data_IF_935622754936
#
_entry.id   IF_935622754936
#
_cell.length_a   1.000
_cell.length_b   1.000
_cell.length_c   1.000
_cell.angle_alpha   90.00
_cell.angle_beta   90.00
_cell.angle_gamma   90.00
#
_symmetry.space_group_name_H-M   'P 1'
#
loop_
_entity.id
_entity.type
_entity.pdbx_description
1 polymer ?
#
# COMPACT_ATOMS: atom_id res chain seq x y z
N UNK A 1 -28.38 -9.33 -5.40
CA UNK A 1 -27.87 -9.06 -7.03
C UNK A 1 -26.39 -9.68 -6.76
N UNK A 2 -25.93 -10.75 -7.40
CA UNK A 2 -24.45 -11.36 -7.53
C UNK A 2 -23.68 -10.32 -8.35
N UNK A 3 -22.19 -10.20 -7.42
CA UNK A 3 -21.49 -9.71 -7.70
C UNK A 3 -21.16 -10.08 -9.15
N UNK A 4 -20.67 -9.24 -10.04
CA UNK A 4 -20.14 -9.65 -11.32
C UNK A 4 -18.83 -9.93 -10.98
N UNK A 5 -18.33 -11.00 -11.32
CA UNK A 5 -16.77 -11.26 -10.65
C UNK A 5 -16.09 -10.12 -11.75
N UNK A 6 -15.43 -9.45 -11.12
CA UNK A 6 -14.23 -8.65 -12.53
C UNK A 6 -13.63 -9.37 -13.14
N UNK A 7 -13.15 -9.35 -14.12
CA UNK A 7 -12.74 -10.17 -15.07
C UNK A 7 -11.14 -9.65 -15.42
N UNK A 8 -10.10 -9.92 -15.47
CA UNK A 8 -8.57 -9.50 -15.80
C UNK A 8 -8.60 -8.86 -16.91
N UNK A 9 -8.25 -7.98 -17.07
CA UNK A 9 -7.49 -6.62 -18.44
C UNK A 9 -6.70 -7.09 -19.76
N UNK A 10 -7.59 -7.11 -20.68
CA UNK A 10 -6.92 -7.05 -21.92
C UNK A 10 -5.54 -6.25 -22.61
N UNK A 11 -4.51 -5.58 -21.59
CA UNK A 11 -3.66 -4.66 -21.35
C UNK A 11 -3.36 -4.49 -22.62
N UNK A 12 -3.08 -5.52 -23.22
CA UNK A 12 -2.67 -4.51 -25.23
C UNK A 12 -3.22 -3.64 -25.88
N UNK A 13 -4.70 -3.66 -25.12
CA UNK A 13 -5.29 -1.89 -25.87
C UNK A 13 -5.20 -1.07 -25.52
N UNK A 14 -4.58 -0.68 -24.11
CA UNK A 14 -4.30 0.53 -23.73
C UNK A 14 -2.59 0.89 -23.99
N UNK A 15 -2.60 1.74 -25.16
CA UNK A 15 -1.29 2.30 -25.60
C UNK A 15 -1.16 3.78 -25.66
N UNK A 16 -1.57 4.49 -24.82
CA UNK A 16 -2.11 6.22 -25.04
C UNK A 16 -1.87 6.69 -23.57
N UNK A 17 -1.19 7.78 -23.38
CA UNK A 17 -1.03 8.52 -22.35
C UNK A 17 -2.78 9.08 -22.34
N UNK A 18 -3.16 8.90 -20.69
CA UNK A 18 -4.00 9.96 -20.34
C UNK A 18 -3.97 11.38 -20.44
N UNK A 19 -4.92 12.10 -21.19
CA UNK A 19 -4.19 13.47 -20.74
C UNK A 19 -5.43 13.92 -19.68
N UNK A 20 -6.41 13.28 -19.30
CA UNK A 20 -7.56 14.01 -17.95
C UNK A 20 -8.13 12.76 -17.48
N UNK A 21 -7.86 12.76 -16.21
CA UNK A 21 -9.31 12.05 -15.80
C UNK A 21 -10.73 11.52 -16.39
N UNK A 22 -11.14 10.92 -15.54
CA UNK A 22 -13.24 10.93 -16.09
C UNK A 22 -13.45 11.74 -15.24
N UNK A 23 -14.55 12.76 -15.65
CA UNK A 23 -15.05 13.97 -15.51
C UNK A 23 -15.73 13.73 -13.52
N UNK A 24 -16.33 12.02 -14.12
CA UNK A 24 -17.22 11.54 -12.85
C UNK A 24 -16.19 11.29 -11.65
N UNK A 25 -14.83 11.31 -11.63
CA UNK A 25 -13.73 11.01 -10.48
C UNK A 25 -12.99 12.35 -10.13
N UNK A 26 -13.23 13.07 -10.96
CA UNK A 26 -13.21 14.37 -10.48
C UNK A 26 -13.48 14.65 -9.43
N UNK A 27 -14.99 14.92 -9.91
CA UNK A 27 -16.74 15.26 -9.04
C UNK A 27 -16.56 14.63 -7.41
N UNK A 28 -15.62 13.19 -7.80
CA UNK A 28 -16.26 12.31 -6.69
C UNK A 28 -14.78 13.04 -5.59
N UNK A 29 -13.85 13.23 -6.35
CA UNK A 29 -12.38 13.48 -5.50
C UNK A 29 -12.68 15.09 -4.88
N UNK A 30 -13.75 16.06 -5.35
CA UNK A 30 -14.03 17.40 -4.87
C UNK A 30 -14.78 17.37 -3.88
N UNK A 31 -16.16 16.43 -3.99
CA UNK A 31 -16.60 15.98 -2.73
C UNK A 31 -16.42 15.42 -1.73
N UNK A 32 -15.79 14.51 -1.85
CA UNK A 32 -14.78 14.27 -0.49
C UNK A 32 -13.29 14.78 -0.10
N UNK A 33 -13.23 16.19 -1.18
CA UNK A 33 -11.49 16.40 -0.50
C UNK A 33 -10.42 15.47 -0.74
N UNK A 34 -10.27 14.61 -1.65
CA UNK A 34 -9.60 13.83 -2.67
C UNK A 34 -8.61 14.56 -3.34
N UNK A 35 -7.21 14.51 -3.29
CA UNK A 35 -6.43 15.60 -3.88
C UNK A 35 -6.12 14.00 -5.39
N UNK A 36 -6.54 13.84 -6.30
CA UNK A 36 -5.63 13.54 -7.23
C UNK A 36 -4.27 13.29 -7.19
N UNK A 37 -3.23 12.20 -7.90
CA UNK A 37 -2.08 12.23 -7.99
C UNK A 37 -1.86 13.35 -9.69
N UNK A 38 -0.93 14.34 -9.68
CA UNK A 38 -0.90 14.92 -11.05
C UNK A 38 -1.35 14.08 -12.61
N UNK A 39 -1.82 13.75 -13.28
CA UNK A 39 -2.37 12.96 -14.36
C UNK A 39 -0.91 13.00 -15.07
N UNK A 40 0.23 13.57 -15.32
CA UNK A 40 1.53 13.19 -15.75
C UNK A 40 2.10 12.06 -15.28
N UNK A 41 2.07 12.04 -14.25
CA UNK A 41 2.90 11.21 -13.20
C UNK A 41 2.48 9.51 -13.65
N UNK A 42 3.20 8.44 -13.09
CA UNK A 42 3.19 7.41 -12.82
C UNK A 42 1.87 7.04 -12.87
N UNK A 43 1.42 7.41 -11.06
CA UNK A 43 0.51 6.79 -10.61
C UNK A 43 -0.64 8.04 -10.66
N UNK A 44 -0.74 9.15 -11.71
CA UNK A 44 -1.95 9.51 -12.42
C UNK A 44 -2.30 8.42 -13.77
N UNK A 45 -1.43 8.30 -14.25
CA UNK A 45 -1.73 7.26 -15.66
C UNK A 45 -2.27 6.21 -15.19
N UNK A 46 -1.76 5.33 -13.95
CA UNK A 46 -2.47 4.13 -13.10
C UNK A 46 -3.48 4.39 -12.76
N UNK A 47 -3.67 5.68 -12.08
CA UNK A 47 -5.47 6.19 -11.39
C UNK A 47 -6.42 6.52 -12.82
N UNK A 48 -5.68 6.51 -13.50
CA UNK A 48 -6.60 7.04 -14.62
C UNK A 48 -6.51 5.81 -15.02
N UNK A 49 -6.13 4.89 -15.48
CA UNK A 49 -6.94 3.50 -16.47
C UNK A 49 -7.75 2.54 -14.98
N UNK A 50 -7.24 3.13 -14.32
CA UNK A 50 -8.19 2.20 -13.36
C UNK A 50 -9.70 2.79 -13.43
N UNK A 51 -10.09 4.24 -13.67
CA UNK A 51 -11.15 5.11 -13.59
C UNK A 51 -11.70 4.84 -14.67
N UNK A 52 -11.12 4.32 -15.70
CA UNK A 52 -11.75 4.30 -17.15
C UNK A 52 -12.97 3.47 -16.89
N UNK A 53 -14.75 4.03 -17.27
CA UNK A 53 -15.66 3.53 -16.95
C UNK A 53 -16.02 1.80 -17.69
N UNK A 54 -14.80 1.40 -18.65
CA UNK A 54 -15.19 0.06 -18.92
C UNK A 54 -13.99 -0.69 -17.88
N UNK A 55 -13.27 -0.14 -17.09
CA UNK A 55 -12.47 -0.44 -16.02
C UNK A 55 -12.91 -0.72 -14.92
N UNK A 56 -13.15 0.00 -14.48
CA UNK A 56 -13.67 0.53 -12.86
C UNK A 56 -14.69 -0.54 -12.43
N UNK A 57 -14.27 -1.23 -10.99
CA UNK A 57 -15.43 -1.91 -10.77
C UNK A 57 -15.48 -3.83 -11.52
N UNK A 58 -15.67 -3.47 -12.85
CA UNK A 58 -15.10 -4.61 -13.88
C UNK A 58 -14.23 -5.13 -14.72
N UNK A 59 -13.07 -4.66 -14.59
CA UNK A 59 -11.94 -5.28 -15.08
C UNK A 59 -10.85 -5.08 -13.74
N UNK A 60 -9.67 -5.82 -13.59
CA UNK A 60 -8.40 -5.49 -12.74
C UNK A 60 -7.35 -5.91 -13.59
N UNK A 61 -6.18 -5.23 -13.14
CA UNK A 61 -5.19 -5.02 -13.38
C UNK A 61 -3.86 -5.81 -12.51
N UNK A 62 -3.23 -6.88 -13.00
CA UNK A 62 -2.08 -7.92 -12.51
C UNK A 62 -0.63 -7.27 -12.93
N UNK A 63 0.41 -7.63 -12.13
CA UNK A 63 1.66 -7.34 -12.36
C UNK A 63 2.21 -7.24 -13.45
N UNK A 64 1.83 -8.40 -14.06
CA UNK A 64 2.48 -8.55 -15.52
C UNK A 64 1.78 -7.12 -16.49
N UNK A 65 0.25 -7.15 -16.07
CA UNK A 65 -0.40 -6.12 -16.94
C UNK A 65 0.20 -4.40 -16.34
N UNK A 66 0.67 -4.30 -15.29
CA UNK A 66 1.26 -3.04 -14.70
C UNK A 66 2.59 -2.91 -15.48
N UNK A 67 2.97 -3.71 -15.72
CA UNK A 67 5.13 -3.51 -16.36
C UNK A 67 3.85 -2.96 -18.32
N UNK A 68 3.43 -4.05 -18.78
CA UNK A 68 3.40 -3.88 -19.63
C UNK A 68 2.30 -2.92 -20.53
N UNK A 69 1.37 -1.80 -19.37
CA UNK A 69 1.00 -0.73 -19.67
C UNK A 69 1.76 0.26 -19.37
N UNK A 70 2.73 0.23 -18.80
CA UNK A 70 3.82 1.50 -18.67
C UNK A 70 4.80 1.70 -19.64
N UNK A 71 4.87 0.20 -19.95
CA UNK A 71 5.54 0.11 -21.66
C UNK A 71 5.30 0.80 -22.64
N UNK A 72 3.62 0.35 -22.91
CA UNK A 72 2.78 0.67 -23.68
C UNK A 72 3.11 2.21 -23.89
N UNK A 73 3.21 2.80 -23.10
CA UNK A 73 2.34 4.08 -23.05
C UNK A 73 3.76 5.05 -22.98
N UNK A 74 4.93 4.48 -22.98
CA UNK A 74 6.55 4.53 -23.27
C UNK A 74 6.66 5.28 -21.82
N UNK A 75 6.67 5.01 -20.27
CA UNK A 75 7.08 5.12 -19.45
C UNK A 75 7.65 4.01 -18.37
N UNK A 76 8.70 4.78 -17.57
CA UNK A 76 10.05 3.75 -17.15
C UNK A 76 9.93 3.53 -15.80
N UNK A 77 9.71 2.37 -15.39
CA UNK A 77 9.54 2.59 -13.27
C UNK A 77 10.26 0.93 -13.40
N UNK A 78 11.00 0.91 -12.45
CA UNK A 78 11.64 -0.11 -11.63
C UNK A 78 10.39 -0.70 -10.81
N UNK A 79 9.02 -0.19 -10.43
CA UNK A 79 8.27 -0.70 -9.48
C UNK A 79 7.02 -0.21 -10.14
N UNK A 80 6.27 -1.09 -11.25
CA UNK A 80 5.20 -0.99 -11.81
C UNK A 80 4.07 -1.12 -11.08
N UNK A 81 3.64 -2.41 -10.59
CA UNK A 81 2.48 -2.48 -9.63
C UNK A 81 2.24 -2.15 -8.03
N UNK A 82 3.46 -1.08 -7.66
CA UNK A 82 3.44 -0.08 -6.75
C UNK A 82 2.40 1.03 -7.27
N UNK A 83 2.20 1.85 -8.24
CA UNK A 83 1.59 2.93 -9.17
C UNK A 83 0.29 2.67 -8.89
N UNK A 84 0.07 1.60 -9.34
CA UNK A 84 -1.70 0.55 -8.54
C UNK A 84 -1.69 0.99 -7.56
N UNK A 85 -1.23 0.19 -6.54
CA UNK A 85 -1.09 -0.46 -5.24
C UNK A 85 -0.80 0.80 -4.03
N UNK A 86 -0.19 1.84 -4.54
CA UNK A 86 -0.29 2.87 -3.46
C UNK A 86 -1.40 3.71 -3.01
N UNK A 87 -2.34 4.07 -1.85
CA UNK A 87 -3.23 4.45 -1.32
C UNK A 87 -3.42 5.94 -2.48
N UNK A 88 -4.68 6.23 -2.74
CA UNK A 88 -4.97 7.45 -3.62
C UNK A 88 -6.14 8.37 -2.74
N UNK A 89 -6.49 8.15 -1.98
CA UNK A 89 -7.84 8.10 -0.67
C UNK A 89 -8.87 7.87 -1.21
N UNK A 90 -8.89 6.36 -2.11
CA UNK A 90 -9.95 5.67 -3.05
C UNK A 90 -10.12 4.36 -3.16
N UNK A 91 -10.92 3.84 -2.47
CA UNK A 91 -11.13 2.23 -2.24
C UNK A 91 -11.07 1.41 -3.41
N UNK A 92 -10.38 0.22 -3.58
CA UNK A 92 -10.11 -0.85 -4.45
C UNK A 92 -10.53 -2.27 -4.20
N UNK A 93 -11.05 -2.93 -5.26
CA UNK A 93 -11.38 -4.27 -5.05
C UNK A 93 -11.01 -5.06 -3.91
N UNK A 94 -11.65 -5.85 -3.21
CA UNK A 94 -11.00 -6.71 -2.27
C UNK A 94 -10.45 -7.95 -3.01
N UNK A 95 -9.13 -7.96 -3.43
CA UNK A 95 -9.27 -9.48 -4.25
C UNK A 95 -7.04 -9.29 -4.31
N UNK A 96 -6.56 -10.13 -3.98
CA UNK A 96 -5.15 -9.89 -3.73
C UNK A 96 -4.61 -10.32 -4.94
N UNK A 97 -3.34 -9.30 -5.45
CA UNK A 97 -2.99 -9.33 -6.99
C UNK A 97 -4.02 -8.36 -7.56
N UNK A 98 -4.71 -8.33 -7.65
CA UNK A 98 -5.56 -7.62 -8.36
C UNK A 98 -5.93 -6.70 -8.10
N UNK A 99 -5.27 -5.65 -9.43
CA UNK A 99 -5.50 -3.77 -8.51
C UNK A 99 -6.94 -3.54 -9.23
N UNK A 100 -7.75 -2.83 -8.76
CA UNK A 100 -8.65 -1.54 -9.32
C UNK A 100 -9.53 -0.73 -8.51
N UNK A 101 -9.95 0.56 -8.91
CA UNK A 101 -10.73 1.17 -8.17
C UNK A 101 -12.14 0.20 -8.13
N UNK A 102 -13.05 0.31 -6.66
CA UNK A 102 -14.48 0.08 -6.53
C UNK A 102 -15.25 0.83 -7.21
N UNK A 103 -16.36 0.59 -8.10
CA UNK A 103 -17.50 1.54 -7.89
C UNK A 103 -18.58 1.42 -8.18
N UNK A 104 -19.90 1.94 -7.80
CA UNK A 104 -19.21 3.46 -7.55
C UNK A 104 -18.11 3.67 -6.62
N UNK A 105 -17.71 5.10 -6.86
CA UNK A 105 -16.30 5.05 -6.18
C UNK A 105 -16.62 5.07 -4.73
N UNK A 106 -16.03 4.52 -3.88
CA UNK A 106 -15.84 5.14 -2.28
C UNK A 106 -14.48 5.63 -1.97
N UNK A 107 -14.73 6.68 -0.85
CA UNK A 107 -13.28 7.44 -0.37
C UNK A 107 -12.76 6.15 0.30
N UNK A 108 -11.58 6.13 0.69
CA UNK A 108 -10.76 5.30 1.42
C UNK A 108 -10.15 6.55 2.67
N UNK A 109 -11.11 6.58 3.43
CA UNK A 109 -11.18 7.03 5.23
C UNK A 109 -10.57 6.64 6.18
N UNK A 110 -10.25 5.07 6.06
CA UNK A 110 -9.53 4.44 6.78
C UNK A 110 -8.41 5.22 7.47
N UNK A 111 -7.69 6.04 7.47
CA UNK A 111 -6.63 7.07 8.00
C UNK A 111 -7.17 8.43 8.71
N UNK A 112 -8.72 8.69 8.53
CA UNK A 112 -9.22 10.15 9.06
C UNK A 112 -9.90 9.33 10.29
N UNK A 113 -10.99 8.00 9.91
CA UNK A 113 -12.18 7.62 10.54
C UNK A 113 -11.30 7.32 12.06
N UNK A 114 -9.83 6.92 11.77
CA UNK A 114 -8.96 6.34 13.29
C UNK A 114 -9.10 7.30 13.63
N UNK A 115 -8.69 8.47 13.19
CA UNK A 115 -8.29 10.29 13.96
C UNK A 115 -9.30 11.02 14.30
N UNK A 116 -10.42 10.56 13.93
CA UNK A 116 -11.57 11.22 14.15
C UNK A 116 -11.99 11.70 15.14
N UNK A 117 -11.70 13.26 15.37
CA UNK A 117 -12.31 13.75 17.27
C UNK A 117 -10.76 13.35 17.79
N UNK A 118 -9.65 12.78 17.40
CA UNK A 118 -8.22 12.43 18.45
C UNK A 118 -7.34 13.71 18.05
N UNK A 119 -7.74 15.01 18.97
CA UNK A 119 -6.93 16.10 18.75
C UNK A 119 -5.83 16.09 19.83
N UNK A 120 -4.94 16.36 19.46
CA UNK A 120 -3.79 16.99 20.67
C UNK A 120 -4.40 17.19 21.52
N UNK A 121 -4.58 17.94 21.69
CA UNK A 121 -5.74 19.24 22.69
C UNK A 121 -6.85 18.11 23.19
N UNK A 122 -7.24 18.74 24.41
CA UNK A 122 -8.12 17.58 25.50
C UNK A 122 -7.20 16.49 26.15
N UNK A 123 -8.23 15.71 26.76
CA UNK A 123 -8.00 14.12 27.40
C UNK A 123 -7.38 13.60 26.95
N UNK A 124 -5.55 13.20 26.96
CA UNK A 124 -4.87 11.85 26.28
C UNK A 124 -5.55 10.73 26.18
N UNK A 125 -6.05 10.74 27.52
CA UNK A 125 -6.38 8.75 27.62
C UNK A 125 -7.24 8.53 27.05
N UNK A 126 -8.78 9.20 26.91
CA UNK A 126 -9.59 9.81 26.28
C UNK A 126 -9.55 9.10 24.99
N UNK A 127 -8.86 10.00 23.88
CA UNK A 127 -8.06 10.15 22.79
C UNK A 127 -7.57 8.54 22.12
N UNK A 128 -6.70 8.17 23.12
CA UNK A 128 -6.06 6.93 22.82
C UNK A 128 -7.16 5.84 22.98
N UNK A 129 -8.10 5.95 24.34
CA UNK A 129 -8.49 4.67 24.18
C UNK A 129 -9.87 4.80 22.98
N UNK A 130 -10.24 5.27 22.48
CA UNK A 130 -10.81 5.72 21.19
C UNK A 130 -10.50 5.29 19.79
N UNK A 131 -8.78 5.74 19.66
CA UNK A 131 -7.86 4.84 19.09
C UNK A 131 -7.76 3.31 19.02
N UNK A 132 -7.45 2.80 19.93
CA UNK A 132 -7.14 1.79 20.63
C UNK A 132 -8.34 0.73 20.54
N UNK A 133 -9.71 1.48 20.80
CA UNK A 133 -11.18 0.91 19.98
C UNK A 133 -11.09 0.23 18.32
N UNK A 134 -11.03 1.59 17.75
CA UNK A 134 -11.15 1.75 16.16
C UNK A 134 -10.07 0.33 16.31
N UNK A 135 -8.79 0.00 16.50
CA UNK A 135 -7.74 -0.56 15.95
C UNK A 135 -8.51 -2.56 16.28
N UNK A 136 -9.10 -2.46 17.25
CA UNK A 136 -9.89 -3.94 18.28
C UNK A 136 -10.65 -4.09 16.90
N UNK A 137 -12.21 -3.48 16.48
CA UNK A 137 -12.71 -3.88 15.80
C UNK A 137 -12.14 -3.80 14.70
N UNK A 138 -11.73 -3.16 14.22
CA UNK A 138 -10.82 -2.93 12.57
C UNK A 138 -9.91 -4.05 12.31
N UNK A 139 -9.18 -4.61 13.52
CA UNK A 139 -7.92 -5.52 12.97
C UNK A 139 -8.15 -6.48 13.84
N UNK A 140 -8.59 -6.16 15.08
CA UNK A 140 -8.15 -7.21 15.87
C UNK A 140 -9.67 -8.74 16.13
N UNK A 141 -11.07 -8.00 16.12
CA UNK A 141 -11.95 -8.52 16.13
C UNK A 141 -12.90 -8.75 14.49
N UNK A 142 -12.14 -8.94 13.86
CA UNK A 142 -12.39 -8.90 12.12
C UNK A 142 -12.84 -10.96 12.13
N UNK A 143 -13.61 -10.68 11.71
CA UNK A 143 -14.07 -12.39 10.97
C UNK A 143 -13.10 -13.22 10.48
N UNK A 144 -13.19 -14.37 11.12
CA UNK A 144 -11.86 -15.02 10.74
C UNK A 144 -11.44 -15.10 8.97
N UNK A 145 -12.56 -15.22 8.48
CA UNK A 145 -12.21 -15.37 6.78
C UNK A 145 -11.33 -13.88 6.37
N UNK A 146 -11.03 -12.95 6.95
CA UNK A 146 -10.52 -11.52 6.85
C UNK A 146 -8.79 -11.89 7.43
N UNK A 147 -8.86 -12.89 8.35
CA UNK A 147 -7.36 -12.77 8.64
C UNK A 147 -6.33 -13.82 7.37
N UNK A 148 -5.25 -13.14 7.53
CA UNK A 148 -4.45 -13.33 6.31
C UNK A 148 -3.03 -14.35 6.73
N UNK A 149 -2.85 -15.15 6.02
CA UNK A 149 -1.61 -16.15 6.18
C UNK A 149 -0.50 -15.15 6.09
N UNK A 150 0.40 -15.29 7.66
CA UNK A 150 1.53 -14.19 7.84
C UNK A 150 2.81 -15.00 8.03
N UNK A 151 3.42 -14.58 9.14
CA UNK A 151 5.12 -15.01 9.53
C UNK A 151 5.30 -16.58 9.36
N UNK A 152 6.59 -16.96 9.33
CA UNK A 152 6.79 -18.01 9.50
C UNK A 152 6.94 -18.14 11.07
N UNK A 153 6.78 -19.13 11.96
CA UNK A 153 6.78 -19.29 13.27
C UNK A 153 8.32 -19.31 13.27
N UNK A 154 9.09 -18.46 14.05
CA UNK A 154 10.82 -18.28 14.28
C UNK A 154 11.22 -19.73 15.16
N UNK A 155 10.14 -20.59 15.78
CA UNK A 155 10.49 -21.36 16.92
C UNK A 155 10.40 -22.34 15.80
N UNK A 156 10.07 -22.85 14.62
CA UNK A 156 10.29 -23.68 13.55
C UNK A 156 11.23 -23.84 12.79
N UNK A 157 12.17 -24.21 12.37
CA UNK A 157 13.29 -24.20 11.45
C UNK A 157 12.83 -24.39 10.12
N UNK A 158 11.66 -24.10 9.54
CA UNK A 158 11.12 -24.75 8.75
C UNK A 158 10.62 -23.52 8.03
N UNK A 159 10.94 -23.20 6.78
CA UNK A 159 11.27 -22.14 5.81
C UNK A 159 9.84 -22.21 4.69
N UNK A 160 9.05 -23.18 5.07
CA UNK A 160 8.14 -23.54 3.90
C UNK A 160 6.67 -22.85 4.38
N UNK A 161 5.70 -22.79 3.21
CA UNK A 161 4.55 -22.60 3.13
C UNK A 161 3.55 -23.13 4.54
N UNK A 162 4.24 -24.64 5.05
CA UNK A 162 3.56 -25.28 6.32
C UNK A 162 3.74 -24.67 7.74
N UNK A 163 4.84 -23.47 7.37
CA UNK A 163 5.04 -22.90 8.61
C UNK A 163 4.71 -21.63 8.72
N UNK A 164 3.88 -20.95 7.86
CA UNK A 164 3.20 -19.81 8.15
C UNK A 164 1.78 -19.46 9.22
N UNK A 165 1.87 -18.93 10.35
CA UNK A 165 1.02 -18.52 11.18
C UNK A 165 0.31 -17.45 10.74
N UNK A 166 -1.31 -17.55 10.98
CA UNK A 166 -1.95 -16.45 10.80
C UNK A 166 -1.58 -15.53 11.61
N UNK A 167 -2.35 -13.99 10.75
CA UNK A 167 -2.00 -12.37 11.20
C UNK A 167 -2.95 -11.79 11.22
N UNK A 168 -3.39 -10.76 11.68
CA UNK A 168 -4.34 -9.47 11.21
C UNK A 168 -3.73 -8.70 9.65
N UNK A 169 -4.88 -8.46 9.61
CA UNK A 169 -4.63 -7.92 7.78
C UNK A 169 -3.45 -6.11 7.32
N UNK A 170 -3.02 -6.44 8.50
CA UNK A 170 -2.30 -4.78 8.48
C UNK A 170 -0.39 -5.05 8.82
N UNK A 171 -0.16 -6.19 8.97
CA UNK A 171 1.32 -5.96 9.23
C UNK A 171 2.25 -6.83 8.10
N UNK A 172 1.53 -7.19 7.01
CA UNK A 172 2.10 -7.28 5.49
C UNK A 172 2.80 -5.84 4.99
N UNK A 173 2.66 -4.95 5.52
CA UNK A 173 3.12 -3.90 5.04
C UNK A 173 4.98 -3.31 5.45
N UNK A 174 5.49 -4.05 6.59
CA UNK A 174 6.27 -4.02 7.45
C UNK A 174 7.32 -4.87 6.90
N UNK A 175 6.88 -6.10 6.32
CA UNK A 175 7.33 -7.45 5.90
C UNK A 175 8.50 -7.71 5.40
N UNK A 176 8.66 -6.70 4.79
CA UNK A 176 10.32 -6.73 3.93
C UNK A 176 11.21 -5.16 3.92
N UNK A 177 10.46 -4.11 4.65
CA UNK A 177 11.90 -2.85 4.83
C UNK A 177 12.25 -2.91 6.77
N UNK A 178 11.87 -3.62 7.28
CA UNK A 178 12.58 -3.94 8.62
C UNK A 178 12.77 -5.46 9.42
N UNK A 179 13.58 -5.57 9.77
CA UNK A 179 13.99 -7.02 11.04
C UNK A 179 13.95 -6.32 12.13
N UNK A 180 13.73 -7.90 12.89
CA UNK A 180 14.03 -7.71 14.69
C UNK A 180 14.53 -8.30 14.75
N UNK A 181 15.23 -8.17 16.03
CA UNK A 181 15.92 -8.69 17.07
C UNK A 181 14.92 -10.10 17.12
N UNK A 182 16.16 -11.09 17.76
CA UNK A 182 15.35 -12.64 17.70
C UNK A 182 14.25 -12.33 19.05
N UNK A 183 14.33 -11.28 19.83
CA UNK A 183 13.75 -11.12 21.06
C UNK A 183 11.80 -10.57 20.36
N UNK A 184 12.07 -9.93 19.23
CA UNK A 184 11.03 -9.26 19.09
C UNK A 184 10.67 -7.44 19.54
N UNK A 185 11.76 -7.31 20.23
CA UNK A 185 12.00 -6.29 21.18
C UNK A 185 12.39 -4.72 20.62
N UNK A 186 13.10 -5.14 19.54
CA UNK A 186 13.67 -3.89 18.38
C UNK A 186 13.51 -4.34 17.30
N UNK A 187 13.44 -3.11 16.61
CA UNK A 187 13.50 -3.18 15.35
C UNK A 187 14.42 -2.25 14.26
N UNK A 188 15.20 -2.72 13.45
CA UNK A 188 15.66 -1.65 12.54
C UNK A 188 15.86 -1.87 10.97
N UNK A 189 15.52 -1.38 10.13
CA UNK A 189 15.51 -1.44 8.88
C UNK A 189 16.45 -2.36 8.04
N UNK A 190 15.97 -3.27 6.96
CA UNK A 190 16.64 -3.87 6.34
C UNK A 190 18.06 -3.15 5.37
N UNK A 191 18.86 -3.83 5.23
CA UNK A 191 20.04 -3.30 4.27
C UNK A 191 19.36 -2.62 2.92
N UNK A 192 18.43 -2.89 2.25
CA UNK A 192 17.78 -2.24 1.15
C UNK A 192 17.36 -0.69 1.60
N UNK A 193 16.48 -1.03 2.60
CA UNK A 193 15.75 0.37 3.01
C UNK A 193 15.86 0.97 4.01
N UNK A 194 17.48 0.64 4.22
CA UNK A 194 18.51 1.95 5.02
C UNK A 194 18.97 2.47 3.73
N UNK A 195 19.61 1.90 2.81
CA UNK A 195 20.27 2.49 1.89
C UNK A 195 19.79 3.30 0.63
N UNK A 196 18.16 2.99 0.34
CA UNK A 196 17.41 3.47 0.19
C UNK A 196 16.97 5.14 0.57
N UNK A 197 16.97 4.61 1.95
CA UNK A 197 16.44 6.18 3.01
C UNK A 197 16.93 6.79 3.95
N UNK A 198 18.72 6.14 3.18
CA UNK A 198 19.90 6.86 4.79
C UNK A 198 19.84 7.90 5.36
N UNK A 199 19.02 9.00 4.13
CA UNK A 199 19.11 10.02 4.52
C UNK A 199 17.58 10.79 5.23
N UNK A 200 16.77 9.76 5.23
CA UNK A 200 15.85 9.99 6.20
C UNK A 200 16.04 9.37 8.03
N UNK A 201 17.03 8.69 7.97
CA UNK A 201 17.10 7.99 9.19
C UNK A 201 18.21 8.60 9.96
N UNK A 202 19.21 8.99 9.03
CA UNK A 202 20.67 9.66 9.77
C UNK A 202 21.12 11.06 9.23
N UNK A 203 21.37 11.86 9.53
CA UNK A 203 22.52 13.02 9.23
C UNK A 203 23.81 12.82 8.99
N UNK A 204 24.17 13.11 7.74
CA UNK A 204 25.43 13.09 7.41
C UNK A 204 26.74 12.96 8.25
N UNK A 205 26.79 13.54 9.28
CA UNK A 205 27.46 13.14 10.43
C UNK A 205 27.34 11.93 11.05
N UNK A 206 26.44 11.73 11.34
CA UNK A 206 26.23 10.13 11.37
C UNK A 206 26.74 9.00 10.39
N UNK A 207 26.54 9.35 9.14
CA UNK A 207 26.41 8.42 7.68
C UNK A 207 27.94 8.40 7.56
N UNK A 208 28.78 9.69 7.76
CA UNK A 208 29.90 9.23 8.15
C UNK A 208 30.84 9.01 8.71
N UNK A 209 30.48 9.04 9.98
CA UNK A 209 30.54 8.05 11.35
C UNK A 209 30.18 6.57 10.88
N UNK A 210 29.65 6.12 10.34
CA UNK A 210 29.31 4.82 10.40
C UNK A 210 29.86 4.31 9.11
N UNK A 211 30.04 5.32 8.23
CA UNK A 211 31.36 4.94 7.18
C UNK A 211 32.73 5.10 6.99
N UNK A 212 33.28 5.44 8.47
CA UNK A 212 34.58 5.19 9.05
C UNK A 212 33.97 3.75 9.76
N UNK A 213 33.56 3.64 10.38
CA UNK A 213 33.20 2.27 11.34
C UNK A 213 33.19 0.81 10.38
N UNK A 214 32.60 0.98 9.35
CA UNK A 214 32.66 0.20 8.13
C UNK A 214 33.61 -0.43 7.51
N UNK A 215 34.60 1.04 7.43
CA UNK A 215 35.23 0.82 6.55
C UNK A 215 36.74 -0.06 7.57
N UNK A 216 36.60 0.67 8.56
CA UNK A 216 37.56 -0.22 9.63
C UNK A 216 37.66 -1.77 9.97
N UNK A 217 36.06 -1.90 9.67
CA UNK A 217 35.80 -3.31 10.02
C UNK A 217 35.85 -4.34 8.79
N UNK A 218 35.65 -3.85 7.29
CA UNK A 218 36.10 -4.20 6.14
C UNK A 218 37.12 -3.98 5.32
N UNK A 219 37.28 -2.98 5.48
CA UNK A 219 38.54 -2.73 4.23
C UNK A 219 40.31 -2.95 5.28
#
# INVERSE_FOLDING_TARGET
MSAATAKRIAIASYNTKYAAYPADLLTFCENHKVVPPSITSLRGQALALMAQPEVRGQLYIERDDATQFFKNIAMTTGDAIQQFNKATGLKRIKKRGAYCLTYPYEADTTDLDKRKGAAISGDRDTAIEHIKSWWRTNLVDVPNSEWQVGHLDPTVGDASDANLAYQPPIQAKYRNRFKWNAYFQKMWPTADEWISKMNEYHTEAEQRAMLAALKAKFE
#
